data_IF_898677155956
#
_entry.id   IF_898677155956
#
_cell.length_a   1.000
_cell.length_b   1.000
_cell.length_c   1.000
_cell.angle_alpha   90.00
_cell.angle_beta   90.00
_cell.angle_gamma   90.00
#
_symmetry.space_group_name_H-M   'P 1'
#
loop_
_entity.id
_entity.type
_entity.pdbx_description
1 polymer ?
#
# COMPACT_ATOMS: atom_id res chain seq x y z
N UNK A 1 8.39 43.08 -1.18
CA UNK A 1 7.90 41.97 -0.04
C UNK A 1 9.31 40.66 -0.21
N UNK A 2 9.74 40.77 1.12
CA UNK A 2 11.05 39.77 1.11
C UNK A 2 10.50 38.30 1.26
N UNK A 3 11.58 37.40 1.28
CA UNK A 3 11.39 36.34 1.53
C UNK A 3 11.17 35.11 2.84
N UNK A 4 11.17 36.29 4.35
CA UNK A 4 11.31 36.43 5.80
C UNK A 4 9.24 36.05 5.35
N UNK A 5 8.73 37.08 4.27
CA UNK A 5 6.78 37.02 4.65
C UNK A 5 6.43 35.52 4.36
N UNK A 6 7.22 34.99 3.61
CA UNK A 6 7.02 33.98 3.08
C UNK A 6 7.00 32.64 3.87
N UNK A 7 7.90 32.69 4.56
CA UNK A 7 8.77 32.11 5.91
C UNK A 7 7.37 31.96 7.10
N UNK A 8 6.61 32.85 7.31
CA UNK A 8 5.80 33.23 8.35
C UNK A 8 4.42 32.80 8.43
N UNK A 9 4.39 32.98 6.85
CA UNK A 9 2.96 32.41 6.59
C UNK A 9 2.64 30.80 6.21
N UNK A 10 3.63 30.52 5.81
CA UNK A 10 3.96 28.15 5.67
C UNK A 10 3.73 27.76 7.35
N UNK A 11 4.64 28.74 8.38
CA UNK A 11 4.29 27.97 9.73
C UNK A 11 3.10 28.33 10.09
N UNK A 12 2.51 29.07 10.11
CA UNK A 12 1.05 29.28 10.56
C UNK A 12 0.15 28.34 10.57
N UNK A 13 0.05 27.76 9.20
CA UNK A 13 -0.43 26.76 8.91
C UNK A 13 -1.12 25.14 9.50
N UNK A 14 0.13 25.59 10.33
CA UNK A 14 0.40 23.31 10.72
C UNK A 14 -0.63 23.45 12.10
N UNK A 15 -0.80 24.39 12.87
CA UNK A 15 -1.51 24.59 14.24
C UNK A 15 -2.95 24.44 14.28
N UNK A 16 -3.50 24.20 13.23
CA UNK A 16 -4.75 24.28 13.45
C UNK A 16 -5.85 22.93 13.59
N UNK A 17 -5.47 21.90 13.91
CA UNK A 17 -6.09 20.34 14.18
C UNK A 17 -6.05 19.89 15.19
N UNK A 18 -6.94 20.31 16.38
CA UNK A 18 -6.92 19.54 17.68
C UNK A 18 -8.26 20.02 18.29
N UNK A 19 -9.23 19.61 17.38
CA UNK A 19 -10.79 19.37 17.85
C UNK A 19 -11.04 18.39 18.77
N UNK A 20 -11.68 18.60 20.05
CA UNK A 20 -12.09 17.38 21.13
C UNK A 20 -12.99 16.25 20.74
N UNK A 21 -12.89 15.69 21.32
CA UNK A 21 -13.53 14.14 21.09
C UNK A 21 -13.86 13.98 22.55
N UNK A 22 -14.99 14.44 23.21
CA UNK A 22 -15.53 13.68 24.30
C UNK A 22 -16.62 12.72 24.23
N UNK A 23 -15.94 11.59 25.05
CA UNK A 23 -16.51 10.22 24.80
C UNK A 23 -17.70 9.48 26.19
N UNK A 24 -19.12 10.14 26.07
CA UNK A 24 -19.57 9.61 27.04
C UNK A 24 -19.93 8.02 27.15
N UNK A 25 -20.16 7.47 28.24
CA UNK A 25 -20.55 6.23 28.26
C UNK A 25 -21.48 5.48 27.86
N UNK A 26 -21.18 4.09 27.25
CA UNK A 26 -22.40 3.39 26.79
C UNK A 26 -23.20 2.55 28.17
N UNK A 27 -24.14 2.39 27.78
CA UNK A 27 -25.17 1.43 28.81
C UNK A 27 -24.79 -0.08 28.58
N UNK A 28 -24.54 -0.84 29.54
CA UNK A 28 -24.78 -2.27 29.65
C UNK A 28 -26.06 -3.04 29.06
N UNK A 29 -26.07 -3.88 27.84
CA UNK A 29 -27.25 -4.98 26.99
C UNK A 29 -26.39 -5.97 27.74
N UNK A 30 -27.75 -6.98 28.72
CA UNK A 30 -27.27 -8.07 29.13
C UNK A 30 -27.44 -9.20 28.44
N UNK A 31 -26.51 -9.58 28.76
CA UNK A 31 -25.96 -11.49 27.75
C UNK A 31 -27.04 -12.62 28.02
N UNK A 32 -27.69 -12.57 27.26
CA UNK A 32 -28.89 -13.59 27.28
C UNK A 32 -28.06 -14.78 26.87
N UNK A 33 -28.50 -16.04 27.29
CA UNK A 33 -28.13 -17.49 27.30
C UNK A 33 -27.60 -18.21 25.72
N UNK A 34 -27.76 -17.47 24.84
CA UNK A 34 -27.67 -18.27 23.64
C UNK A 34 -25.81 -18.68 23.55
N UNK A 35 -25.27 -19.04 24.24
CA UNK A 35 -24.10 -19.44 24.04
C UNK A 35 -23.57 -20.74 23.41
N UNK A 36 -24.26 -21.92 24.19
CA UNK A 36 -24.23 -23.32 24.15
C UNK A 36 -24.86 -23.82 22.61
N UNK A 37 -25.85 -23.29 21.72
CA UNK A 37 -26.35 -23.52 20.85
C UNK A 37 -26.03 -22.92 19.50
N UNK A 38 -25.27 -22.01 19.77
CA UNK A 38 -24.14 -21.36 18.69
C UNK A 38 -22.69 -22.16 18.42
N UNK A 39 -22.48 -22.73 19.37
CA UNK A 39 -20.79 -23.48 19.72
C UNK A 39 -20.92 -24.34 18.69
N UNK A 40 -21.84 -25.59 18.45
CA UNK A 40 -21.97 -26.85 17.75
C UNK A 40 -21.74 -26.01 16.61
N UNK A 41 -22.73 -24.76 15.77
CA UNK A 41 -22.88 -24.58 14.72
C UNK A 41 -21.76 -23.84 14.00
N UNK A 42 -20.83 -23.23 14.90
CA UNK A 42 -19.52 -22.55 14.55
C UNK A 42 -18.60 -23.96 14.14
N UNK A 43 -18.66 -25.01 14.78
CA UNK A 43 -17.31 -25.92 14.27
C UNK A 43 -17.49 -26.58 13.41
N UNK A 44 -18.53 -27.04 12.90
CA UNK A 44 -18.95 -27.20 11.49
C UNK A 44 -18.39 -26.26 9.82
N UNK A 45 -19.09 -24.86 10.54
CA UNK A 45 -18.61 -23.54 9.71
C UNK A 45 -17.62 -23.83 9.33
N UNK A 46 -16.53 -23.35 10.43
CA UNK A 46 -15.41 -23.21 10.90
C UNK A 46 -14.46 -24.03 9.92
N UNK A 47 -14.60 -25.25 10.01
CA UNK A 47 -13.68 -26.44 9.24
C UNK A 47 -13.79 -26.64 7.86
N UNK A 48 -15.23 -26.10 7.43
CA UNK A 48 -14.73 -25.95 6.08
C UNK A 48 -13.95 -24.57 5.12
N UNK A 49 -14.12 -23.41 6.11
CA UNK A 49 -13.30 -22.03 6.01
C UNK A 49 -11.62 -22.60 5.89
N UNK A 50 -11.68 -22.97 7.17
CA UNK A 50 -10.04 -23.65 7.55
C UNK A 50 -9.49 -24.55 6.57
N UNK A 51 -10.37 -25.98 5.95
CA UNK A 51 -9.73 -26.54 4.82
C UNK A 51 -9.78 -25.62 3.36
N UNK A 52 -10.55 -24.32 3.43
CA UNK A 52 -10.02 -23.49 2.13
C UNK A 52 -8.86 -22.96 2.38
N UNK A 53 -8.59 -22.55 3.21
CA UNK A 53 -7.40 -21.80 3.75
C UNK A 53 -5.89 -22.46 3.53
N UNK A 54 -6.00 -23.79 3.58
CA UNK A 54 -4.72 -24.56 3.75
C UNK A 54 -4.57 -24.96 2.22
N UNK A 55 -5.61 -24.98 1.48
CA UNK A 55 -5.03 -24.82 -0.34
C UNK A 55 -4.06 -24.08 -0.67
N UNK A 56 -3.02 -23.78 -0.27
CA UNK A 56 -2.26 -22.73 -0.61
C UNK A 56 -2.22 -22.49 -2.56
N UNK A 57 -3.68 -22.00 -2.91
CA UNK A 57 -3.67 -21.95 -4.70
C UNK A 57 -3.77 -20.26 -5.36
N UNK A 58 -3.30 -19.46 -4.04
CA UNK A 58 -3.27 -18.19 -4.44
C UNK A 58 -1.85 -17.99 -4.88
N UNK A 59 -1.48 -18.58 -6.10
CA UNK A 59 -0.42 -17.97 -6.48
C UNK A 59 0.68 -16.56 -6.84
N UNK A 60 0.38 -15.67 -5.46
CA UNK A 60 0.53 -14.13 -5.57
C UNK A 60 -0.60 -13.28 -6.31
N UNK A 61 -0.06 -12.17 -6.49
CA UNK A 61 -0.94 -10.83 -7.15
C UNK A 61 -0.96 -10.64 -8.62
N UNK A 62 -2.04 -10.51 -9.49
CA UNK A 62 -1.44 -10.48 -10.94
C UNK A 62 -1.58 -8.71 -11.35
N UNK A 63 -0.60 -8.49 -11.78
CA UNK A 63 -0.25 -6.97 -12.60
C UNK A 63 -0.89 -7.51 -14.11
N UNK A 64 -2.28 -6.52 -14.08
CA UNK A 64 -2.64 -5.71 -15.72
C UNK A 64 -1.10 -5.17 -16.20
N UNK A 65 -0.57 -5.54 -17.32
CA UNK A 65 0.90 -4.65 -17.95
C UNK A 65 0.63 -3.82 -18.59
N UNK A 66 -0.84 -3.20 -19.13
CA UNK A 66 -1.40 -1.93 -19.53
C UNK A 66 -1.89 -1.10 -19.06
N UNK A 67 -2.23 -1.46 -17.60
CA UNK A 67 -2.65 -0.09 -16.71
C UNK A 67 -1.92 -0.30 -15.49
N UNK A 68 -1.63 -1.54 -15.01
CA UNK A 68 -1.21 -1.65 -13.95
C UNK A 68 -1.95 -1.95 -12.78
N UNK A 69 -3.28 -2.48 -13.21
CA UNK A 69 -4.61 -2.66 -12.23
C UNK A 69 -4.38 -3.96 -11.60
N UNK A 70 -4.01 -4.21 -9.77
CA UNK A 70 -3.36 -5.41 -9.51
C UNK A 70 -4.79 -6.26 -9.09
N UNK A 71 -4.83 -7.57 -9.45
CA UNK A 71 -5.97 -8.44 -8.91
C UNK A 71 -5.35 -9.13 -7.88
N UNK A 72 -5.71 -8.98 -6.39
CA UNK A 72 -5.17 -9.27 -4.80
C UNK A 72 -6.02 -11.00 -5.01
N UNK A 73 -5.44 -11.24 -3.64
CA UNK A 73 -6.38 -12.54 -2.95
C UNK A 73 -7.26 -12.39 -2.53
N UNK A 74 -7.64 -10.74 -2.41
CA UNK A 74 -9.02 -10.58 -2.20
C UNK A 74 -10.75 -10.57 -2.70
N UNK A 75 -10.05 -10.81 -4.00
CA UNK A 75 -10.91 -11.57 -5.01
C UNK A 75 -11.33 -12.52 -4.91
N UNK A 76 -12.64 -13.27 -4.75
CA UNK A 76 -13.62 -14.71 -4.66
C UNK A 76 -12.88 -15.83 -4.96
N UNK A 77 -12.10 -15.61 -6.55
CA UNK A 77 -11.91 -16.61 -7.79
C UNK A 77 -10.58 -16.17 -7.56
N UNK A 78 -9.88 -17.15 -8.01
CA UNK A 78 -8.66 -17.26 -7.89
C UNK A 78 -8.06 -16.92 -9.46
N UNK A 79 -7.19 -16.14 -9.70
CA UNK A 79 -6.85 -15.92 -11.48
C UNK A 79 -6.62 -16.48 -12.18
N UNK A 80 -5.76 -17.54 -11.79
CA UNK A 80 -6.01 -19.40 -12.83
C UNK A 80 -7.54 -19.73 -13.21
N UNK A 81 -8.30 -19.79 -11.94
CA UNK A 81 -9.72 -20.69 -12.44
C UNK A 81 -10.68 -19.36 -13.10
N UNK A 82 -10.06 -18.43 -13.29
CA UNK A 82 -11.08 -16.49 -14.08
C UNK A 82 -11.64 -17.39 -15.04
N UNK A 83 -12.99 -16.86 -15.62
CA UNK A 83 -13.04 -17.20 -17.35
C UNK A 83 -12.31 -16.62 -18.16
N UNK A 84 -12.25 -17.07 -19.34
CA UNK A 84 -12.00 -17.21 -20.26
C UNK A 84 -12.21 -15.96 -20.70
N UNK A 85 -13.27 -14.75 -20.45
CA UNK A 85 -13.55 -13.52 -21.00
C UNK A 85 -13.34 -12.62 -19.85
N UNK A 86 -12.42 -12.75 -18.62
CA UNK A 86 -12.25 -11.72 -18.14
C UNK A 86 -11.25 -10.21 -18.63
N UNK A 87 -11.55 -9.15 -18.45
CA UNK A 87 -11.46 -8.65 -19.16
C UNK A 87 -10.88 -7.11 -17.74
N UNK A 88 -9.50 -6.55 -17.63
CA UNK A 88 -9.25 -5.33 -16.60
C UNK A 88 -10.42 -4.83 -16.84
N UNK A 89 -10.92 -4.44 -15.53
CA UNK A 89 -11.52 -3.32 -15.47
C UNK A 89 -11.26 -1.84 -15.34
N UNK A 90 -9.97 -1.33 -15.45
CA UNK A 90 -9.82 -0.26 -15.83
C UNK A 90 -9.63 0.14 -17.23
N UNK A 91 -8.69 -0.77 -18.22
CA UNK A 91 -8.12 -0.67 -19.66
C UNK A 91 -8.82 -1.77 -20.38
N UNK A 92 -9.69 -2.37 -20.28
CA UNK A 92 -10.79 -3.56 -20.81
C UNK A 92 -9.91 -4.11 -21.60
N UNK A 93 -8.37 -4.33 -21.00
CA UNK A 93 -7.58 -5.00 -22.03
C UNK A 93 -7.77 -6.80 -21.27
N UNK A 94 -7.40 -7.54 -22.70
CA UNK A 94 -7.96 -9.02 -22.56
C UNK A 94 -6.77 -9.68 -21.12
N UNK A 95 -7.49 -10.85 -20.57
CA UNK A 95 -6.58 -11.41 -19.63
C UNK A 95 -5.24 -11.87 -19.57
N UNK A 96 -5.07 -12.44 -21.15
CA UNK A 96 -4.09 -12.90 -21.66
C UNK A 96 -2.57 -12.30 -21.33
N UNK A 97 -2.95 -10.19 -20.95
CA UNK A 97 -1.98 -9.08 -20.37
C UNK A 97 -1.15 -9.13 -18.72
N UNK A 98 -1.99 -9.83 -18.54
CA UNK A 98 -1.62 -9.89 -16.92
C UNK A 98 -0.34 -10.89 -16.85
N UNK A 99 0.24 -10.51 -15.48
CA UNK A 99 1.44 -10.83 -15.59
C UNK A 99 1.67 -11.00 -14.07
N UNK A 100 2.03 -12.43 -13.52
CA UNK A 100 1.95 -12.46 -12.19
C UNK A 100 2.99 -11.58 -11.29
N UNK A 101 2.64 -11.00 -10.58
CA UNK A 101 4.11 -10.06 -9.52
C UNK A 101 5.25 -10.13 -9.09
N UNK A 102 6.41 -10.42 -9.99
CA UNK A 102 7.32 -10.82 -9.11
C UNK A 102 7.51 -9.99 -8.18
N UNK A 103 7.70 -10.30 -7.15
CA UNK A 103 7.87 -10.00 -5.85
C UNK A 103 8.95 -8.78 -5.76
N UNK A 104 8.52 -7.59 -5.26
CA UNK A 104 8.89 -6.44 -5.27
C UNK A 104 10.42 -6.59 -5.43
N UNK A 105 10.66 -6.50 -6.57
CA UNK A 105 11.82 -5.73 -7.20
C UNK A 105 11.91 -4.46 -6.85
N UNK A 106 11.54 -3.95 -6.49
CA UNK A 106 11.38 -2.62 -6.34
C UNK A 106 13.06 -2.35 -5.98
N UNK A 107 14.23 -2.77 -6.47
CA UNK A 107 15.63 -2.94 -5.84
C UNK A 107 15.50 -1.36 -4.97
N UNK A 108 15.81 -2.18 -3.54
CA UNK A 108 16.51 -0.50 -3.16
C UNK A 108 17.24 0.65 -3.69
N UNK A 109 16.72 1.86 -4.21
CA UNK A 109 16.89 2.66 -4.56
C UNK A 109 18.28 3.16 -4.18
N UNK A 110 19.56 2.77 -3.74
CA UNK A 110 19.96 3.49 -3.00
C UNK A 110 20.84 4.24 -3.76
N UNK A 111 20.03 5.29 -3.80
CA UNK A 111 20.49 6.90 -4.07
C UNK A 111 21.80 7.41 -3.28
N UNK A 112 22.16 6.60 -2.69
CA UNK A 112 23.51 6.69 -2.57
C UNK A 112 24.58 7.05 -3.12
N UNK A 113 24.04 6.08 -4.37
CA UNK A 113 25.28 6.74 -5.76
C UNK A 113 24.79 8.25 -6.20
N UNK A 114 23.73 8.45 -6.11
CA UNK A 114 23.09 10.15 -6.78
C UNK A 114 23.87 11.03 -5.50
N UNK A 115 23.87 10.46 -4.57
CA UNK A 115 23.86 11.67 -3.31
C UNK A 115 25.78 11.91 -3.25
N UNK A 116 26.22 10.40 -3.46
CA UNK A 116 28.19 10.70 -3.88
C UNK A 116 28.89 11.34 -5.18
N UNK A 117 27.76 11.15 -6.01
CA UNK A 117 28.04 11.72 -7.57
C UNK A 117 28.18 13.07 -6.94
N UNK A 118 27.08 14.15 -6.57
CA UNK A 118 26.37 14.65 -6.27
C UNK A 118 27.49 15.98 -5.59
N UNK A 119 27.93 15.61 -4.70
CA UNK A 119 28.98 15.52 -3.46
C UNK A 119 30.40 16.08 -3.83
N UNK A 120 30.35 14.94 -4.87
CA UNK A 120 32.22 14.99 -5.22
C UNK A 120 31.86 15.87 -6.56
N UNK A 121 30.99 15.77 -7.44
CA UNK A 121 30.84 16.81 -8.14
C UNK A 121 30.49 18.44 -7.74
N UNK A 122 30.30 19.16 -7.31
CA UNK A 122 29.84 19.73 -5.91
C UNK A 122 31.45 20.56 -5.60
N UNK A 123 32.04 19.54 -4.59
CA UNK A 123 33.38 19.49 -4.26
C UNK A 123 34.40 20.05 -5.03
N UNK A 124 34.33 19.02 -6.45
CA UNK A 124 35.42 19.67 -7.74
C UNK A 124 35.11 21.08 -8.47
N UNK A 125 33.80 21.42 -8.59
CA UNK A 125 33.40 22.62 -9.46
C UNK A 125 34.18 23.73 -8.26
N UNK A 126 33.33 23.43 -7.15
CA UNK A 126 33.99 24.54 -5.61
C UNK A 126 35.37 24.76 -5.39
N UNK A 127 36.40 24.03 -5.57
CA UNK A 127 37.55 23.45 -5.49
C UNK A 127 38.41 23.87 -6.82
N UNK A 128 37.82 24.03 -7.70
CA UNK A 128 38.33 24.52 -9.11
C UNK A 128 38.24 26.18 -9.37
N UNK A 129 36.87 26.80 -8.69
CA UNK A 129 36.45 28.07 -8.68
C UNK A 129 37.58 28.59 -7.37
N UNK A 130 37.72 27.83 -6.59
CA UNK A 130 38.40 28.73 -5.30
C UNK A 130 40.09 28.71 -5.73
N UNK A 131 40.90 27.96 -6.68
CA UNK A 131 41.70 28.02 -7.04
C UNK A 131 41.97 28.74 -8.04
N UNK A 132 41.53 28.98 -8.53
CA UNK A 132 41.16 29.86 -9.96
C UNK A 132 41.05 31.19 -9.76
N UNK A 133 40.37 31.54 -8.35
CA UNK A 133 40.17 33.23 -7.85
C UNK A 133 40.94 32.88 -6.78
N UNK A 134 42.17 32.40 -6.72
CA UNK A 134 42.87 32.53 -5.93
C UNK A 134 44.63 32.78 -6.34
#
# INVERSE_FOLDING_TARGET
MGPRVVILVIVSALVGQASAFAGAPRPMIARSSVAAARAQLHMMAKKKLDVREEKGYWQGEWVCADCGFIYGPTERVPFEEQPKGFVCPQCAGPRRRFVKKAGDVVGSLDDSGLIIGTLVGLAAVGGLLYFGMS
#
